data_IF_217304780035
#
_entry.id   IF_217304780035
#
_cell.length_a   1.000
_cell.length_b   1.000
_cell.length_c   1.000
_cell.angle_alpha   90.00
_cell.angle_beta   90.00
_cell.angle_gamma   90.00
#
_symmetry.space_group_name_H-M   'P 1'
#
loop_
_entity.id
_entity.type
_entity.pdbx_description
1 polymer ?
#
# COMPACT_ATOMS: atom_id res chain seq x y z
N UNK A 1 15.79 7.57 -14.96
CA UNK A 1 16.45 8.88 -14.08
C UNK A 1 17.51 8.42 -12.96
N UNK A 2 18.47 9.05 -12.24
CA UNK A 2 19.06 8.65 -11.41
C UNK A 2 18.36 8.14 -10.26
N UNK A 3 18.80 7.10 -9.29
CA UNK A 3 18.01 6.08 -7.96
C UNK A 3 17.88 7.49 -6.77
N UNK A 4 18.13 8.74 -6.64
CA UNK A 4 18.04 9.39 -5.86
C UNK A 4 16.97 10.42 -6.24
N UNK A 5 16.86 10.68 -7.42
CA UNK A 5 15.54 11.64 -7.87
C UNK A 5 14.38 10.48 -8.56
N UNK A 6 14.65 9.11 -8.83
CA UNK A 6 13.29 8.09 -8.95
C UNK A 6 13.06 8.11 -7.24
N UNK A 7 13.89 7.88 -6.47
CA UNK A 7 12.84 8.02 -4.71
C UNK A 7 12.30 8.74 -4.58
N UNK A 8 12.72 10.25 -4.57
CA UNK A 8 12.00 11.68 -4.65
C UNK A 8 10.64 11.76 -5.51
N UNK A 9 10.22 11.25 -6.97
CA UNK A 9 9.42 11.40 -7.47
C UNK A 9 8.71 10.35 -7.24
N UNK A 10 9.04 8.92 -6.29
CA UNK A 10 7.62 8.53 -5.96
C UNK A 10 7.24 8.31 -4.33
N UNK A 11 8.06 9.48 -3.98
CA UNK A 11 7.77 9.91 -2.27
C UNK A 11 6.84 11.00 -2.96
N UNK A 12 6.99 11.44 -3.68
CA UNK A 12 6.03 13.06 -4.22
C UNK A 12 4.62 12.64 -4.63
N UNK A 13 4.61 11.36 -5.50
CA UNK A 13 3.53 10.91 -5.92
C UNK A 13 2.68 9.79 -5.66
N UNK A 14 3.71 8.88 -5.24
CA UNK A 14 3.15 7.32 -4.06
C UNK A 14 4.02 7.30 -2.89
N UNK A 15 4.17 6.12 -2.49
CA UNK A 15 5.07 5.90 -1.26
C UNK A 15 6.54 6.18 -1.07
N UNK A 16 6.62 5.24 -1.90
CA UNK A 16 8.49 5.47 -2.21
C UNK A 16 8.84 4.36 -3.71
N UNK A 17 10.15 4.04 -3.91
CA UNK A 17 10.94 3.16 -4.84
C UNK A 17 10.03 1.97 -4.07
N UNK A 18 9.94 0.69 -5.12
CA UNK A 18 9.39 -0.69 -4.65
C UNK A 18 10.22 -1.36 -3.30
N UNK A 19 10.07 -1.85 -2.54
CA UNK A 19 10.83 -2.84 -1.74
C UNK A 19 10.21 -3.97 -2.22
N UNK A 20 11.11 -5.43 -1.99
CA UNK A 20 10.88 -6.91 -2.50
C UNK A 20 11.04 -7.90 -1.36
N UNK A 21 10.02 -8.10 -0.37
CA UNK A 21 10.42 -8.95 0.62
C UNK A 21 9.90 -10.32 0.55
N UNK A 22 9.55 -10.48 -0.60
CA UNK A 22 9.24 -12.41 -1.26
C UNK A 22 9.39 -12.27 -2.67
N UNK A 23 9.66 -13.62 -3.00
CA UNK A 23 9.51 -13.79 -4.68
C UNK A 23 7.95 -13.55 -5.25
N UNK A 24 6.77 -14.07 -4.68
CA UNK A 24 6.09 -13.72 -5.84
C UNK A 24 5.79 -11.86 -5.71
N UNK A 25 6.34 -10.81 -4.94
CA UNK A 25 6.48 -9.45 -5.09
C UNK A 25 7.75 -9.49 -6.57
N UNK A 26 9.42 -10.20 -6.33
CA UNK A 26 9.89 -9.79 -7.33
C UNK A 26 9.74 -9.89 -8.79
N UNK A 27 8.82 -11.46 -8.92
CA UNK A 27 7.91 -11.63 -10.05
C UNK A 27 7.49 -11.01 -10.75
N UNK A 28 6.46 -10.22 -9.59
CA UNK A 28 5.48 -9.42 -10.12
C UNK A 28 6.56 -8.18 -10.45
N UNK A 29 6.63 -7.96 -10.20
CA UNK A 29 7.51 -6.23 -10.78
C UNK A 29 8.69 -6.46 -11.41
N UNK A 30 8.90 -7.83 -11.86
CA UNK A 30 9.68 -8.48 -12.90
C UNK A 30 8.45 -8.47 -13.96
N UNK A 31 7.57 -8.58 -14.47
CA UNK A 31 6.17 -9.10 -15.54
C UNK A 31 6.11 -7.50 -15.61
N UNK A 32 6.09 -6.50 -14.62
CA UNK A 32 5.73 -4.97 -15.20
C UNK A 32 6.79 -4.33 -15.37
N UNK A 33 8.26 -4.56 -15.37
CA UNK A 33 9.19 -4.16 -15.82
C UNK A 33 9.36 -4.73 -17.22
N UNK A 34 8.68 -5.31 -18.15
CA UNK A 34 8.97 -5.70 -19.56
C UNK A 34 10.00 -6.05 -20.07
N UNK A 35 10.70 -6.94 -19.06
CA UNK A 35 12.30 -6.78 -19.60
C UNK A 35 13.26 -5.86 -19.31
N UNK A 36 13.02 -5.12 -18.67
CA UNK A 36 13.56 -3.52 -19.09
C UNK A 36 14.12 -3.28 -17.24
N UNK A 37 15.60 -2.76 -17.37
CA UNK A 37 16.04 -2.73 -16.11
C UNK A 37 15.79 -1.44 -15.08
N UNK A 38 14.82 -2.08 -14.07
CA UNK A 38 14.56 -1.11 -12.87
C UNK A 38 15.03 -1.08 -11.88
N UNK A 39 15.04 0.67 -11.52
CA UNK A 39 15.46 0.99 -10.62
C UNK A 39 14.22 0.12 -9.07
N UNK A 40 15.02 -0.12 -7.89
CA UNK A 40 13.96 -0.72 -6.89
C UNK A 40 14.44 0.13 -5.31
N UNK A 41 14.04 -0.02 -4.44
CA UNK A 41 14.70 0.92 -3.11
C UNK A 41 15.47 0.48 -2.14
N UNK A 42 16.49 -0.77 -3.00
CA UNK A 42 17.41 -1.26 -2.02
C UNK A 42 18.74 -0.15 -2.51
N UNK A 43 18.97 -0.04 -1.45
CA UNK A 43 20.71 0.68 -1.60
C UNK A 43 21.63 0.70 -0.52
N UNK A 44 22.68 0.85 -0.60
CA UNK A 44 24.24 0.58 0.46
C UNK A 44 24.49 1.79 1.04
N UNK A 45 23.85 1.54 2.56
CA UNK A 45 24.27 2.04 3.46
C UNK A 45 24.32 1.25 4.71
N UNK A 46 23.34 -0.08 4.51
CA UNK A 46 23.61 -1.33 5.30
C UNK A 46 22.65 -2.94 4.32
N UNK A 47 22.31 -2.03 3.04
CA UNK A 47 21.30 -3.17 2.27
C UNK A 47 20.03 -2.74 2.97
N UNK A 48 19.49 -1.44 2.72
CA UNK A 48 18.43 -1.61 3.48
C UNK A 48 17.18 -0.81 2.61
N UNK A 49 16.39 -1.09 2.75
CA UNK A 49 14.96 -0.12 1.78
C UNK A 49 14.79 0.75 2.19
N UNK A 50 14.84 1.21 1.01
CA UNK A 50 14.55 3.20 1.20
C UNK A 50 13.29 3.69 2.35
N UNK A 51 12.29 2.61 1.80
CA UNK A 51 11.04 2.66 2.85
C UNK A 51 11.05 2.34 4.23
N UNK A 52 12.04 1.68 4.33
CA UNK A 52 12.39 1.55 5.83
C UNK A 52 11.90 -0.18 6.24
N UNK A 53 11.49 -0.77 5.22
CA UNK A 53 11.25 -2.44 5.65
C UNK A 53 12.28 -3.01 5.81
N UNK A 54 12.00 -3.73 6.82
CA UNK A 54 12.56 -4.65 7.41
C UNK A 54 12.87 -6.64 6.88
N UNK A 55 13.28 -6.32 5.92
CA UNK A 55 13.52 -7.53 5.35
C UNK A 55 14.90 -8.32 4.57
N UNK A 56 15.20 -9.24 5.21
CA UNK A 56 16.49 -9.94 4.50
C UNK A 56 16.22 -10.42 3.22
N UNK A 57 15.21 -11.00 2.66
CA UNK A 57 15.19 -11.09 1.19
C UNK A 57 15.99 -11.12 0.55
N UNK A 58 16.71 -11.53 -0.30
CA UNK A 58 17.82 -10.80 -1.38
C UNK A 58 17.62 -12.14 -3.03
N UNK A 59 17.77 -11.92 -4.14
CA UNK A 59 17.91 -12.66 -4.66
C UNK A 59 18.82 -12.05 -5.91
N UNK A 60 20.29 -12.18 -5.60
CA UNK A 60 21.42 -11.55 -6.26
C UNK A 60 21.91 -12.38 -7.37
N UNK A 61 21.82 -11.43 -8.24
CA UNK A 61 22.60 -12.23 -9.87
C UNK A 61 24.06 -12.59 -9.03
N UNK A 62 24.77 -14.08 -9.91
CA UNK A 62 25.76 -14.43 -9.16
C UNK A 62 26.69 -13.64 -9.28
N UNK A 63 27.66 -13.59 -8.19
CA UNK A 63 28.59 -12.58 -7.77
C UNK A 63 28.10 -11.05 -7.17
N UNK A 64 26.79 -10.59 -7.15
CA UNK A 64 26.26 -9.83 -6.38
C UNK A 64 26.28 -9.71 -5.51
N UNK A 65 26.01 -8.65 -4.45
CA UNK A 65 26.59 -7.12 -5.13
C UNK A 65 28.48 -7.36 -4.79
N UNK A 66 28.87 -7.20 -5.78
CA UNK A 66 30.35 -7.06 -6.05
C UNK A 66 31.33 -5.87 -5.83
N UNK A 67 30.41 -4.68 -5.35
CA UNK A 67 30.41 -3.54 -5.32
C UNK A 67 31.78 -2.59 -6.17
N UNK A 68 31.79 -3.03 -7.53
CA UNK A 68 32.84 -3.11 -8.31
C UNK A 68 33.11 -1.50 -8.27
N UNK A 69 34.32 -0.83 -7.73
CA UNK A 69 35.18 0.45 -7.61
C UNK A 69 34.49 1.16 -6.35
N UNK A 70 33.52 0.75 -5.69
CA UNK A 70 33.12 1.58 -4.42
C UNK A 70 32.23 2.44 -4.46
N UNK A 71 31.40 2.74 -5.81
CA UNK A 71 30.82 2.94 -6.11
C UNK A 71 28.88 2.26 -6.61
N UNK A 72 29.00 1.64 -6.60
CA UNK A 72 27.68 0.61 -6.78
C UNK A 72 26.36 0.17 -5.52
N UNK A 73 26.39 1.50 -5.37
CA UNK A 73 25.26 1.26 -4.30
C UNK A 73 24.10 1.33 -4.24
N UNK A 74 23.36 1.63 -5.48
CA UNK A 74 21.64 1.14 -5.89
C UNK A 74 21.53 -0.03 -6.48
N UNK A 75 20.50 -0.81 -6.10
CA UNK A 75 20.07 -2.01 -6.51
C UNK A 75 18.86 -1.77 -7.46
N UNK A 76 19.05 -2.87 -8.78
CA UNK A 76 17.86 -2.90 -10.00
C UNK A 76 17.02 -4.26 -9.89
N UNK A 77 16.37 -4.49 -10.85
CA UNK A 77 15.98 -5.46 -11.26
C UNK A 77 16.21 -5.46 -12.79
N UNK A 78 17.44 -6.89 -12.59
CA UNK A 78 17.49 -7.04 -13.81
C UNK A 78 16.86 -7.28 -15.04
N UNK A 79 17.41 -7.61 -16.19
CA UNK A 79 16.47 -7.48 -17.87
C UNK A 79 16.83 -9.39 -17.73
N UNK A 80 17.23 -10.07 -17.41
CA UNK A 80 17.86 -11.07 -17.48
C UNK A 80 17.07 -11.79 -15.78
N UNK A 81 16.14 -13.16 -15.99
CA UNK A 81 15.85 -13.85 -14.92
C UNK A 81 15.61 -13.49 -13.58
N UNK A 82 15.00 -12.53 -13.64
CA UNK A 82 14.23 -11.58 -12.59
C UNK A 82 15.49 -11.25 -11.52
N UNK A 83 16.48 -11.32 -11.55
CA UNK A 83 17.56 -10.96 -10.23
C UNK A 83 18.13 -9.94 -10.54
N UNK A 84 18.99 -9.39 -9.33
CA UNK A 84 19.35 -8.29 -8.68
C UNK A 84 20.59 -7.88 -8.86
N UNK A 85 20.94 -6.99 -9.37
CA UNK A 85 22.03 -6.47 -9.80
C UNK A 85 22.49 -4.78 -8.81
N UNK A 86 23.61 -4.31 -8.87
CA UNK A 86 24.20 -3.31 -8.48
C UNK A 86 24.53 -2.51 -9.43
N UNK A 87 24.46 -1.01 -9.56
CA UNK A 87 25.20 -0.15 -10.35
C UNK A 87 25.08 1.07 -9.67
N UNK A 88 26.20 2.06 -10.35
CA UNK A 88 25.95 3.18 -9.95
C UNK A 88 24.43 4.32 -9.84
N UNK A 89 24.71 4.64 -8.53
CA UNK A 89 22.86 5.63 -8.45
C UNK A 89 22.97 6.14 -9.15
N UNK A 90 24.12 7.29 -9.93
CA UNK A 90 23.43 7.83 -11.03
C UNK A 90 23.37 7.84 -12.13
N UNK A 91 23.47 6.66 -12.89
CA UNK A 91 23.02 6.04 -13.68
C UNK A 91 21.41 5.82 -14.18
N UNK A 92 21.13 6.25 -15.42
CA UNK A 92 19.54 6.72 -15.84
C UNK A 92 18.79 5.37 -15.98
N UNK A 93 17.97 4.76 -15.23
CA UNK A 93 16.95 3.88 -15.70
C UNK A 93 15.66 3.69 -15.71
N UNK A 94 14.72 3.46 -15.85
CA UNK A 94 13.24 3.35 -15.69
C UNK A 94 12.99 2.57 -14.14
N UNK A 95 12.10 3.11 -13.39
CA UNK A 95 12.01 2.86 -11.51
C UNK A 95 10.36 2.45 -11.65
N UNK A 96 10.21 1.57 -10.38
CA UNK A 96 9.16 1.30 -10.10
C UNK A 96 8.56 2.01 -8.51
N UNK A 97 7.52 2.62 -8.26
CA UNK A 97 7.26 3.01 -6.90
C UNK A 97 5.99 1.85 -6.64
N UNK A 98 6.36 1.81 -5.33
CA UNK A 98 4.70 1.25 -4.89
C UNK A 98 3.65 2.53 -3.99
N UNK A 99 2.99 1.82 -3.82
CA UNK A 99 1.47 2.75 -2.86
C UNK A 99 1.16 2.10 -1.88
N UNK A 100 1.14 2.02 -0.84
CA UNK A 100 0.54 1.66 0.34
C UNK A 100 -1.03 1.97 0.02
N UNK A 101 -1.50 1.34 0.17
CA UNK A 101 -2.93 1.06 -0.05
C UNK A 101 -3.44 1.55 1.49
N UNK A 102 -3.45 2.49 2.17
CA UNK A 102 -3.98 2.71 3.56
C UNK A 102 -5.40 1.74 3.42
N UNK A 103 -5.40 -0.03 3.34
CA UNK A 103 -6.71 -0.31 3.85
C UNK A 103 -6.91 -0.05 5.31
N UNK A 104 -7.50 0.90 5.09
CA UNK A 104 -8.64 1.77 6.67
C UNK A 104 -9.67 -0.24 6.30
N UNK A 105 -9.11 -1.00 7.70
CA UNK A 105 -10.02 -2.00 7.38
C UNK A 105 -11.78 -1.87 7.84
N UNK A 106 -12.13 -1.66 6.37
CA UNK A 106 -13.74 -1.37 6.46
C UNK A 106 -14.76 -2.28 6.49
N UNK A 107 -14.69 -2.79 7.54
CA UNK A 107 -15.94 -3.80 7.40
C UNK A 107 -17.13 -3.08 7.19
N UNK A 108 -18.05 -3.82 6.09
CA UNK A 108 -19.44 -3.36 5.87
C UNK A 108 -20.34 -4.06 6.55
N UNK A 109 -20.94 -3.82 7.66
CA UNK A 109 -22.15 -4.71 8.33
C UNK A 109 -23.67 -3.99 7.46
N UNK A 110 -24.58 -5.21 7.61
CA UNK A 110 -26.16 -4.73 6.94
C UNK A 110 -26.15 -4.60 8.80
N UNK A 111 -27.44 -4.36 8.75
CA UNK A 111 -28.28 -3.64 9.95
C UNK A 111 -29.75 -3.79 9.17
N UNK A 112 -30.68 -4.70 10.25
CA UNK A 112 -32.05 -4.48 10.07
C UNK A 112 -32.52 -3.85 11.29
N UNK A 113 -33.34 -2.34 11.58
CA UNK A 113 -33.81 -2.16 12.18
C UNK A 113 -35.61 -2.17 12.19
N UNK A 114 -35.70 -2.61 13.62
CA UNK A 114 -37.47 -2.69 13.66
C UNK A 114 -37.61 -1.53 14.75
N UNK A 115 -38.43 -0.90 13.95
CA UNK A 115 -39.47 0.51 14.97
C UNK A 115 -40.53 -0.15 15.12
N UNK A 116 -41.39 0.90 16.44
CA UNK A 116 -42.95 0.16 16.61
C UNK A 116 -43.73 1.26 15.93
N UNK A 117 -43.40 2.75 15.43
CA UNK A 117 -43.91 3.80 14.67
C UNK A 117 -43.25 3.82 13.78
N UNK A 118 -44.28 4.56 12.95
CA UNK A 118 -43.29 4.94 11.53
C UNK A 118 -42.31 6.78 12.06
N UNK A 119 -41.11 6.34 11.05
CA UNK A 119 -40.16 7.30 11.21
C UNK A 119 -39.61 7.77 9.93
N UNK A 120 -39.57 8.95 10.10
CA UNK A 120 -38.06 9.00 9.01
C UNK A 120 -37.38 8.61 9.02
N UNK A 121 -36.80 7.72 7.68
CA UNK A 121 -35.43 7.52 7.75
C UNK A 121 -34.56 8.22 7.00
N UNK A 122 -34.95 9.90 6.52
CA UNK A 122 -34.50 10.58 5.72
C UNK A 122 -33.92 11.47 6.52
N UNK A 123 -34.48 11.86 7.55
CA UNK A 123 -34.48 13.07 8.19
C UNK A 123 -32.47 12.74 9.26
N UNK A 124 -31.57 13.71 8.92
CA UNK A 124 -30.64 13.53 9.69
C UNK A 124 -30.29 13.37 10.81
N UNK A 125 -31.44 13.98 11.74
CA UNK A 125 -31.06 14.20 13.27
C UNK A 125 -31.68 12.09 13.62
N UNK A 126 -32.47 11.88 13.05
CA UNK A 126 -32.78 10.30 13.19
C UNK A 126 -31.44 9.49 12.95
N UNK A 127 -30.97 9.72 11.52
CA UNK A 127 -29.95 9.00 11.06
C UNK A 127 -28.86 8.81 11.96
N UNK A 128 -28.25 9.78 12.55
CA UNK A 128 -27.29 10.56 13.79
C UNK A 128 -28.00 10.11 15.15
N UNK A 129 -29.18 10.06 15.73
CA UNK A 129 -29.17 9.09 16.62
C UNK A 129 -29.04 7.44 16.36
N UNK A 130 -29.42 7.54 15.52
CA UNK A 130 -29.20 5.58 15.05
C UNK A 130 -27.57 5.33 15.33
N UNK A 131 -27.28 6.07 14.22
CA UNK A 131 -25.80 5.58 14.28
C UNK A 131 -24.73 5.66 15.43
N UNK A 132 -25.42 6.75 16.33
CA UNK A 132 -24.52 6.83 17.79
C UNK A 132 -25.33 5.42 18.33
N UNK A 133 -26.38 4.99 18.35
CA UNK A 133 -26.91 4.02 19.18
C UNK A 133 -25.73 2.19 18.53
N UNK A 134 -25.99 2.42 17.48
CA UNK A 134 -24.79 1.32 16.76
C UNK A 134 -23.56 1.33 17.13
N UNK A 135 -22.82 2.47 17.34
CA UNK A 135 -21.40 2.53 17.51
C UNK A 135 -21.55 2.19 19.55
N UNK A 136 -22.54 2.54 20.02
CA UNK A 136 -22.31 2.68 21.38
C UNK A 136 -22.39 0.79 21.59
N UNK A 137 -23.13 0.01 20.93
CA UNK A 137 -23.43 -1.10 21.07
C UNK A 137 -22.14 -2.02 20.39
N UNK A 138 -21.97 -1.85 19.19
CA UNK A 138 -20.25 -1.92 18.77
C UNK A 138 -18.98 -1.65 19.54
N UNK A 139 -18.93 -0.67 20.25
CA UNK A 139 -18.18 -0.27 21.26
C UNK A 139 -18.21 -1.62 22.54
N UNK A 140 -19.36 -1.45 23.22
CA UNK A 140 -19.91 -2.89 23.98
C UNK A 140 -19.32 -4.28 23.81
N UNK A 141 -19.49 -4.20 22.27
CA UNK A 141 -19.08 -5.72 21.91
C UNK A 141 -17.45 -5.91 21.38
N UNK A 142 -16.94 -4.54 21.82
CA UNK A 142 -15.44 -4.96 21.85
C UNK A 142 -14.70 -3.98 20.62
N UNK A 143 -15.61 -3.35 20.13
CA UNK A 143 -15.24 -2.21 18.84
C UNK A 143 -14.19 -1.10 19.53
N UNK A 144 -12.98 -0.93 18.93
CA UNK A 144 -11.99 0.52 19.85
C UNK A 144 -12.90 1.37 19.76
N UNK A 145 -12.58 2.04 20.94
CA UNK A 145 -13.51 3.49 21.18
C UNK A 145 -12.99 4.62 19.91
N UNK A 146 -11.66 4.32 19.07
CA UNK A 146 -10.78 5.61 18.17
C UNK A 146 -11.59 4.70 16.76
N UNK A 147 -12.78 3.38 16.66
CA UNK A 147 -13.32 2.86 15.47
C UNK A 147 -14.10 4.52 14.66
N UNK A 148 -13.73 4.63 13.44
CA UNK A 148 -15.06 5.44 12.74
C UNK A 148 -15.77 4.48 12.10
N UNK A 149 -17.43 5.03 12.74
CA UNK A 149 -18.31 4.14 11.91
C UNK A 149 -19.24 5.20 11.12
N UNK A 150 -19.78 5.24 9.89
CA UNK A 150 -20.48 5.63 9.11
C UNK A 150 -21.42 5.11 7.98
N UNK A 151 -22.16 6.13 8.19
CA UNK A 151 -23.14 4.94 6.83
C UNK A 151 -22.67 4.80 5.03
N UNK A 152 -23.05 4.47 5.18
CA UNK A 152 -22.52 3.72 3.62
C UNK A 152 -24.09 3.71 2.40
N UNK A 153 -23.66 5.23 1.48
CA UNK A 153 -24.45 5.65 0.64
C UNK A 153 -23.99 4.03 -0.36
N UNK A 154 -26.11 3.48 -0.80
CA UNK A 154 -26.03 2.98 -1.83
C UNK A 154 -25.50 4.25 -3.30
N UNK A 155 -25.98 3.25 -4.53
CA UNK A 155 -25.70 3.96 -6.00
C UNK A 155 -26.87 5.20 -6.29
N UNK A 156 -28.56 5.07 -5.27
CA UNK A 156 -29.17 5.57 -5.27
C UNK A 156 -29.11 7.33 -4.45
N UNK A 157 -28.41 6.80 -3.94
CA UNK A 157 -27.91 7.77 -2.76
C UNK A 157 -28.78 7.85 -1.27
N UNK A 158 -29.08 6.55 -1.22
CA UNK A 158 -30.01 6.40 0.43
C UNK A 158 -29.08 4.95 0.97
N UNK A 159 -29.42 5.38 2.28
CA UNK A 159 -28.87 4.39 3.27
C UNK A 159 -29.51 3.49 3.70
N UNK A 160 -31.19 3.54 3.73
CA UNK A 160 -31.78 2.89 4.47
C UNK A 160 -32.97 2.14 3.21
N UNK A 161 -33.06 1.04 2.91
CA UNK A 161 -34.64 0.28 2.10
C UNK A 161 -34.94 -0.19 3.01
N UNK A 162 -36.34 0.10 2.79
CA UNK A 162 -37.37 -0.92 3.42
C UNK A 162 -37.43 -2.37 2.98
N UNK A 163 -37.96 -3.29 3.79
CA UNK A 163 -37.83 -4.73 3.68
C UNK A 163 -39.31 -4.92 3.04
#
# INVERSE_FOLDING_TARGET
MSWRLAQLYCRDNHTDLASVTNLEENQHLYEISKNQPVWIGLFRDSWTWSDGANSSFRLWYSGEPDNYGGIENCSMIRHTEDLWGVNKCANHYPFLCYKELNVQNKSTMKVKLKFDSPIDMEDPVVQAAILQQIHKQLQERGLPSDTKVTWKKQIDGKVFHKE
#
